data_IF_396932250567
#
_entry.id   IF_396932250567
#
_cell.length_a   1.000
_cell.length_b   1.000
_cell.length_c   1.000
_cell.angle_alpha   90.00
_cell.angle_beta   90.00
_cell.angle_gamma   90.00
#
_symmetry.space_group_name_H-M   'P 1'
#
loop_
_entity.id
_entity.type
_entity.pdbx_description
1 polymer ?
#
# COMPACT_ATOMS: atom_id res chain seq x y z
N UNK A 1 2.91 1.91 58.25
CA UNK A 1 3.36 1.80 56.64
C UNK A 1 3.91 1.30 55.66
N UNK A 2 3.86 0.40 55.48
CA UNK A 2 5.19 0.24 54.11
C UNK A 2 5.33 1.22 53.41
N UNK A 3 6.38 0.98 52.99
CA UNK A 3 7.53 1.69 51.99
C UNK A 3 7.17 1.09 50.48
N UNK A 4 6.79 1.83 49.82
CA UNK A 4 6.01 1.20 48.34
C UNK A 4 8.00 1.16 47.23
N UNK A 5 8.77 1.51 47.85
CA UNK A 5 10.11 1.62 47.45
C UNK A 5 10.91 0.57 47.97
N UNK A 6 10.37 0.03 48.72
CA UNK A 6 11.69 -1.48 49.30
C UNK A 6 11.62 -2.42 48.60
N UNK A 7 12.10 -3.17 48.54
CA UNK A 7 12.15 -4.28 47.72
C UNK A 7 11.55 -5.57 48.91
N UNK A 8 10.43 -6.37 48.38
CA UNK A 8 10.25 -7.61 49.40
C UNK A 8 9.21 -8.54 48.41
N UNK A 9 8.79 -9.39 48.83
CA UNK A 9 8.33 -10.58 48.03
C UNK A 9 6.79 -9.76 48.83
N UNK A 10 5.94 -10.22 47.21
CA UNK A 10 4.45 -9.41 47.26
C UNK A 10 3.23 -10.18 46.31
N UNK A 11 2.08 -9.70 46.46
CA UNK A 11 1.27 -11.05 46.01
C UNK A 11 0.27 -10.14 45.55
N UNK A 12 -0.18 -9.14 45.42
CA UNK A 12 -1.32 -7.59 45.28
C UNK A 12 -0.62 -7.50 44.36
N UNK A 13 1.02 -6.47 44.36
CA UNK A 13 0.82 -5.16 43.12
C UNK A 13 2.24 -5.54 43.02
N UNK A 14 2.91 -4.48 41.72
CA UNK A 14 4.57 -4.61 41.83
C UNK A 14 4.82 -3.31 41.05
N UNK A 15 6.14 -2.80 40.97
CA UNK A 15 6.37 -1.12 41.08
C UNK A 15 7.53 -1.55 40.16
N UNK A 16 7.44 -1.30 38.75
CA UNK A 16 8.66 -1.23 38.05
C UNK A 16 9.53 0.27 37.63
N UNK A 17 10.48 0.87 37.91
CA UNK A 17 10.80 2.02 37.37
C UNK A 17 11.92 1.86 36.57
N UNK A 18 11.76 2.93 35.36
CA UNK A 18 13.42 3.16 34.67
C UNK A 18 13.73 4.43 35.16
N UNK A 19 14.95 4.63 35.84
CA UNK A 19 15.83 5.61 35.47
C UNK A 19 16.78 5.81 35.27
N UNK A 20 17.35 6.86 35.13
CA UNK A 20 18.67 7.33 34.68
C UNK A 20 19.89 7.53 36.09
N UNK A 21 21.05 7.40 35.62
CA UNK A 21 22.45 7.28 37.03
C UNK A 21 22.13 8.14 37.79
N UNK A 22 21.59 9.02 37.66
CA UNK A 22 20.93 10.79 38.37
C UNK A 22 19.79 10.94 39.49
N UNK A 23 19.49 9.42 38.73
CA UNK A 23 18.06 9.22 39.57
C UNK A 23 16.82 9.56 38.99
N UNK A 24 17.15 10.65 37.91
CA UNK A 24 15.75 11.20 37.08
C UNK A 24 14.94 9.75 37.04
N UNK A 25 13.29 9.85 37.32
CA UNK A 25 12.52 8.41 36.84
C UNK A 25 11.85 8.99 35.33
N UNK A 26 12.17 8.11 34.44
CA UNK A 26 11.16 8.16 33.12
C UNK A 26 10.15 7.15 32.81
N UNK A 27 10.16 6.24 33.64
CA UNK A 27 9.41 5.02 32.80
C UNK A 27 8.74 4.80 34.88
N UNK A 28 7.78 4.45 34.58
CA UNK A 28 6.89 3.66 35.34
C UNK A 28 5.75 2.30 35.19
N UNK A 29 6.00 1.37 35.53
CA UNK A 29 5.26 0.36 34.76
C UNK A 29 4.75 -0.41 36.35
N UNK A 30 2.77 -0.19 36.76
CA UNK A 30 2.44 -0.95 38.00
C UNK A 30 1.76 -1.98 37.81
N UNK A 31 1.99 -2.92 37.98
CA UNK A 31 1.10 -4.32 38.63
C UNK A 31 -0.39 -4.35 39.23
N UNK A 32 -1.17 -4.60 39.10
CA UNK A 32 -2.54 -4.91 40.18
C UNK A 32 -3.18 -5.37 39.91
N UNK A 33 -4.59 -6.10 40.71
CA UNK A 33 -5.24 -7.11 40.35
C UNK A 33 -6.55 -6.37 39.83
N UNK A 34 -7.02 -5.01 39.89
CA UNK A 34 -7.92 -4.52 38.80
C UNK A 34 -7.26 -3.07 38.75
N UNK A 35 -7.89 -2.06 37.87
CA UNK A 35 -7.53 -0.80 37.64
C UNK A 35 -7.64 0.13 38.76
N UNK A 36 -8.60 0.34 39.23
CA UNK A 36 -8.99 1.06 40.69
C UNK A 36 -7.60 1.11 41.58
N UNK A 37 -7.16 -0.34 42.11
CA UNK A 37 -6.18 -0.28 43.10
C UNK A 37 -4.38 0.04 42.17
N UNK A 38 -4.77 -0.52 40.94
CA UNK A 38 -3.25 -0.08 40.06
C UNK A 38 -3.24 1.60 40.01
N UNK A 39 -4.36 2.26 39.89
CA UNK A 39 -4.48 3.31 39.58
C UNK A 39 -3.93 4.03 41.02
N UNK A 40 -4.56 3.68 42.22
CA UNK A 40 -4.62 4.03 43.82
C UNK A 40 -2.76 4.04 44.05
N UNK A 41 -2.46 2.71 43.61
CA UNK A 41 -0.51 2.83 44.02
C UNK A 41 0.12 3.38 42.89
N UNK A 42 -0.32 3.70 41.58
CA UNK A 42 0.33 4.58 40.86
C UNK A 42 0.39 6.40 41.68
N UNK A 43 -0.33 6.34 41.56
CA UNK A 43 -1.01 7.99 42.38
C UNK A 43 -0.12 8.26 43.81
N UNK A 44 -0.13 7.09 44.68
CA UNK A 44 0.46 7.50 45.94
C UNK A 44 2.39 6.99 45.79
N UNK A 45 2.75 6.30 44.86
CA UNK A 45 4.03 5.68 43.73
C UNK A 45 4.62 7.74 43.40
N UNK A 46 3.62 8.25 42.65
CA UNK A 46 3.94 10.01 42.71
C UNK A 46 4.20 10.56 43.84
N UNK A 47 3.33 10.42 44.79
CA UNK A 47 3.22 11.04 45.91
C UNK A 47 4.29 11.21 46.72
N UNK A 48 4.69 10.10 46.90
CA UNK A 48 5.82 9.35 47.68
C UNK A 48 7.03 9.87 47.25
N UNK A 49 7.60 9.50 45.90
CA UNK A 49 8.69 10.20 45.09
C UNK A 49 8.62 11.71 45.07
N UNK A 50 7.87 12.08 44.90
CA UNK A 50 7.77 13.75 44.92
C UNK A 50 7.50 14.05 43.43
N UNK A 51 6.67 13.59 42.47
CA UNK A 51 6.96 13.44 40.86
C UNK A 51 5.22 14.20 40.97
N UNK A 52 5.23 14.84 39.64
CA UNK A 52 3.90 15.31 38.94
C UNK A 52 3.25 14.76 37.86
N UNK A 53 2.00 14.00 38.53
CA UNK A 53 1.45 13.50 37.71
C UNK A 53 1.14 13.68 36.48
N UNK A 54 1.50 15.17 36.25
CA UNK A 54 1.02 16.09 34.66
C UNK A 54 2.59 15.93 33.56
N UNK A 55 3.59 15.32 34.56
CA UNK A 55 5.03 15.37 33.68
C UNK A 55 5.05 13.56 33.49
N UNK A 56 3.87 13.23 33.59
CA UNK A 56 3.64 11.37 32.78
C UNK A 56 2.38 11.76 31.89
N UNK A 57 2.74 10.73 31.39
CA UNK A 57 1.68 10.13 30.17
C UNK A 57 1.74 8.53 30.14
N UNK A 58 0.50 8.32 30.22
CA UNK A 58 -0.02 7.36 30.31
C UNK A 58 -0.32 6.51 28.92
N UNK A 59 0.98 5.51 28.74
CA UNK A 59 1.08 5.06 27.35
C UNK A 59 0.66 3.20 26.90
N UNK A 60 -0.18 2.86 28.15
CA UNK A 60 -0.34 1.48 27.87
C UNK A 60 -1.84 1.13 29.57
N UNK A 61 -2.10 0.80 29.36
CA UNK A 61 -3.26 0.44 30.45
C UNK A 61 -4.22 -0.69 29.91
N UNK A 62 -4.26 -1.93 31.06
CA UNK A 62 -5.21 -3.22 31.00
C UNK A 62 -4.45 -4.11 31.21
N UNK A 63 -5.42 -5.45 30.76
CA UNK A 63 -5.02 -6.60 31.45
C UNK A 63 -3.82 -7.27 30.57
N UNK A 64 -2.62 -7.49 31.14
CA UNK A 64 -1.77 -8.34 30.34
C UNK A 64 -2.02 -10.31 31.24
N UNK A 65 -1.75 -11.17 29.85
CA UNK A 65 -1.72 -13.01 29.79
C UNK A 65 -1.00 -12.83 30.72
N UNK A 66 -0.65 -13.82 31.57
CA UNK A 66 0.11 -14.33 32.63
C UNK A 66 0.29 -15.46 32.69
N UNK A 67 -0.22 -16.40 32.20
CA UNK A 67 -1.39 -17.49 32.29
C UNK A 67 -0.10 -18.37 32.69
N UNK A 68 1.26 -17.83 31.45
CA UNK A 68 2.33 -19.19 31.66
C UNK A 68 3.47 -18.62 32.51
N UNK A 69 3.41 -17.23 33.38
CA UNK A 69 4.43 -16.87 34.37
C UNK A 69 3.98 -17.18 35.72
N UNK A 70 4.73 -18.07 36.71
CA UNK A 70 4.42 -17.79 38.08
C UNK A 70 5.05 -16.68 38.66
N UNK A 71 5.94 -15.83 38.17
CA UNK A 71 6.20 -14.63 38.97
C UNK A 71 7.07 -13.64 37.85
N UNK A 72 6.44 -12.47 38.76
CA UNK A 72 7.05 -10.82 37.88
C UNK A 72 8.30 -10.32 38.63
N UNK A 73 9.36 -10.38 37.89
CA UNK A 73 10.57 -9.92 38.83
C UNK A 73 11.22 -9.29 37.59
N UNK A 74 12.22 -8.45 37.78
CA UNK A 74 13.04 -7.35 37.22
C UNK A 74 14.11 -8.80 35.90
N UNK A 75 13.97 -9.85 36.54
CA UNK A 75 14.89 -11.29 36.13
C UNK A 75 13.92 -11.61 34.85
N UNK A 76 12.42 -11.64 35.00
CA UNK A 76 11.48 -12.31 34.23
C UNK A 76 11.02 -11.07 33.22
N UNK A 77 11.39 -10.00 33.45
CA UNK A 77 10.98 -8.73 32.50
C UNK A 77 12.86 -8.39 31.77
N UNK A 78 12.79 -9.78 30.99
CA UNK A 78 14.75 -9.03 30.79
C UNK A 78 14.26 -8.40 28.98
N UNK A 79 12.86 -8.48 28.45
CA UNK A 79 12.98 -7.50 27.34
C UNK A 79 12.90 -6.12 27.80
N UNK A 80 12.19 -5.70 28.56
CA UNK A 80 11.55 -4.78 29.01
C UNK A 80 12.85 -4.37 29.89
N UNK A 81 13.72 -4.88 30.46
CA UNK A 81 15.46 -4.33 30.64
C UNK A 81 16.41 -3.99 30.02
N UNK A 82 16.24 -4.95 28.96
CA UNK A 82 17.05 -4.60 27.82
C UNK A 82 16.25 -3.30 27.18
N UNK A 83 14.79 -2.98 26.84
CA UNK A 83 14.82 -1.97 26.07
C UNK A 83 14.72 -0.78 26.47
N UNK A 84 14.50 -0.83 28.29
CA UNK A 84 14.73 0.45 28.83
C UNK A 84 16.40 1.06 29.16
N UNK A 85 17.07 -0.18 28.97
CA UNK A 85 18.61 -0.03 28.98
C UNK A 85 19.28 0.37 27.75
N UNK A 86 18.93 0.34 26.53
CA UNK A 86 19.02 1.04 25.11
C UNK A 86 18.72 2.81 25.08
N UNK A 87 17.56 2.99 26.08
CA UNK A 87 17.50 4.29 26.23
C UNK A 87 18.14 5.11 27.25
N UNK A 88 19.29 4.33 27.95
CA UNK A 88 19.69 4.45 29.06
C UNK A 88 19.45 4.71 30.33
N UNK A 89 18.34 4.17 30.33
CA UNK A 89 17.44 3.98 31.66
C UNK A 89 17.63 2.42 32.69
N UNK A 90 17.85 2.43 33.92
CA UNK A 90 17.88 1.84 34.37
C UNK A 90 16.89 0.67 35.05
N UNK A 91 16.47 -0.31 34.35
CA UNK A 91 15.27 -1.01 35.24
C UNK A 91 15.19 -0.99 36.71
N UNK A 92 14.31 -0.83 37.41
CA UNK A 92 14.08 -1.49 39.09
C UNK A 92 13.19 -1.89 39.44
N UNK A 93 12.77 -2.65 40.34
CA UNK A 93 11.76 -2.99 40.71
C UNK A 93 11.35 -2.93 42.45
N UNK A 94 10.06 -2.65 43.23
CA UNK A 94 10.03 -2.96 44.56
C UNK A 94 9.57 -4.25 45.38
N UNK A 95 10.14 -5.04 44.20
CA UNK A 95 10.07 -6.84 44.64
C UNK A 95 9.70 -7.53 43.80
N UNK A 96 9.37 -8.21 44.16
CA UNK A 96 9.00 -9.82 43.14
C UNK A 96 7.61 -10.32 43.60
N UNK A 97 6.75 -10.34 42.16
CA UNK A 97 5.30 -10.68 42.53
C UNK A 97 4.81 -11.69 42.04
N UNK A 98 4.29 -12.46 42.98
CA UNK A 98 3.77 -13.77 42.78
C UNK A 98 2.69 -13.97 42.37
N UNK A 99 2.35 -14.76 41.20
CA UNK A 99 0.62 -14.72 40.32
C UNK A 99 -0.23 -15.57 41.03
N UNK A 100 0.03 -16.68 41.85
CA UNK A 100 -0.52 -17.93 42.59
C UNK A 100 -1.66 -18.24 41.43
N UNK A 101 -1.25 -18.50 40.16
CA UNK A 101 -2.20 -19.46 38.97
C UNK A 101 -3.10 -18.39 38.50
N UNK A 102 -2.90 -16.90 38.80
CA UNK A 102 -3.93 -16.05 38.04
C UNK A 102 -3.61 -16.25 36.43
N UNK A 103 -4.50 -16.08 35.42
CA UNK A 103 -4.56 -15.92 34.35
C UNK A 103 -4.02 -15.21 33.77
N UNK A 104 -4.17 -13.68 34.43
CA UNK A 104 -3.90 -11.99 33.78
C UNK A 104 -4.02 -11.12 35.33
N UNK A 105 -3.81 -10.57 34.85
CA UNK A 105 -3.28 -8.94 35.80
C UNK A 105 -3.29 -7.71 35.67
N UNK A 106 -3.99 -6.66 35.79
CA UNK A 106 -4.17 -5.73 35.52
C UNK A 106 -2.62 -4.50 35.18
N UNK A 107 -2.18 -3.56 34.34
CA UNK A 107 -1.05 -3.03 34.25
C UNK A 107 -1.57 -1.59 33.79
N UNK A 108 -0.43 -0.95 34.74
CA UNK A 108 -0.47 0.84 33.74
C UNK A 108 1.29 1.04 33.38
N UNK A 109 1.37 1.52 32.14
CA UNK A 109 2.75 2.68 32.34
C UNK A 109 2.39 3.55 32.29
N UNK A 110 3.11 4.26 32.59
CA UNK A 110 3.68 5.90 32.24
C UNK A 110 4.81 6.32 32.13
N UNK A 111 5.23 6.88 31.06
CA UNK A 111 6.35 7.28 31.07
C UNK A 111 6.16 9.09 30.95
N UNK A 112 7.44 9.61 31.48
CA UNK A 112 7.64 10.68 31.41
C UNK A 112 7.90 11.50 29.87
N UNK A 113 7.37 12.92 29.67
CA UNK A 113 7.16 13.83 28.83
C UNK A 113 8.44 13.57 27.73
N UNK A 114 9.40 14.12 28.42
CA UNK A 114 10.54 13.98 27.81
C UNK A 114 11.61 12.60 27.42
N UNK A 115 11.26 11.28 27.80
CA UNK A 115 11.41 10.31 27.59
C UNK A 115 10.48 9.57 26.46
N UNK A 116 9.33 9.91 26.42
CA UNK A 116 7.97 9.79 25.16
C UNK A 116 8.61 10.98 24.06
N UNK A 117 9.49 12.08 24.16
CA UNK A 117 9.89 12.66 22.86
C UNK A 117 10.83 11.88 22.71
N UNK A 118 11.93 11.56 23.44
CA UNK A 118 13.27 11.07 23.31
C UNK A 118 12.88 9.61 22.35
N UNK A 119 11.56 8.71 22.87
CA UNK A 119 11.11 7.35 22.19
C UNK A 119 10.89 7.62 20.89
N UNK A 120 10.30 8.86 20.76
CA UNK A 120 9.73 9.05 19.49
C UNK A 120 10.88 9.75 18.19
N UNK A 121 11.69 10.71 18.99
CA UNK A 121 13.11 10.99 18.62
C UNK A 121 14.03 9.54 17.87
N UNK A 122 13.96 8.72 18.53
CA UNK A 122 14.18 7.42 18.45
C UNK A 122 13.85 6.51 17.06
N UNK A 123 12.54 6.36 17.89
CA UNK A 123 12.09 5.66 16.74
C UNK A 123 11.70 6.49 15.38
N UNK A 124 12.53 7.69 15.52
CA UNK A 124 12.57 8.55 14.18
C UNK A 124 14.17 8.40 13.51
N UNK A 125 14.76 7.58 14.08
CA UNK A 125 16.41 7.17 13.90
C UNK A 125 16.86 5.91 14.00
N UNK A 126 16.15 5.28 13.63
CA UNK A 126 16.33 3.95 13.65
C UNK A 126 15.47 3.20 12.43
N UNK A 127 14.67 3.81 12.11
CA UNK A 127 13.83 3.29 10.94
C UNK A 127 13.10 4.42 10.13
N UNK A 128 13.63 5.84 9.63
CA UNK A 128 14.12 6.50 8.94
C UNK A 128 15.26 6.39 7.63
N UNK A 129 15.12 5.21 6.85
CA UNK A 129 15.50 6.03 5.63
C UNK A 129 14.81 7.63 5.39
N UNK A 130 15.07 8.39 5.15
CA UNK A 130 14.09 9.67 4.92
C UNK A 130 14.08 9.12 3.61
N UNK A 131 12.50 8.44 3.74
CA UNK A 131 11.42 8.32 2.90
C UNK A 131 10.59 10.23 3.15
N UNK A 132 11.75 10.98 1.96
CA UNK A 132 10.92 11.51 1.35
C UNK A 132 10.20 11.71 0.44
N UNK A 133 9.35 12.54 0.10
CA UNK A 133 8.33 12.73 -1.05
C UNK A 133 9.55 13.04 -2.74
N UNK A 134 9.66 11.84 -2.96
CA UNK A 134 10.40 11.62 -4.10
C UNK A 134 8.87 11.55 -5.33
N UNK A 135 9.55 12.63 -6.20
CA UNK A 135 8.53 13.02 -7.79
C UNK A 135 8.42 11.34 -8.40
N UNK A 136 7.41 11.48 -9.11
CA UNK A 136 7.20 10.05 -9.67
C UNK A 136 7.78 10.49 -11.15
N UNK A 137 8.51 9.28 -11.15
CA UNK A 137 9.40 8.71 -12.56
C UNK A 137 8.98 7.69 -12.64
N UNK A 138 9.71 6.60 -14.19
CA UNK A 138 9.31 5.48 -14.31
C UNK A 138 10.81 4.61 -14.92
N UNK A 139 10.98 3.60 -13.90
CA UNK A 139 11.70 2.94 -13.98
C UNK A 139 11.54 1.35 -15.11
N UNK A 140 12.06 1.39 -15.97
CA UNK A 140 11.44 0.37 -16.73
C UNK A 140 12.55 -0.90 -16.82
N UNK A 141 13.21 -0.57 -15.70
CA UNK A 141 14.23 -1.83 -15.90
C UNK A 141 13.92 -3.04 -14.40
N UNK A 142 12.81 -2.57 -14.07
CA UNK A 142 11.54 -3.72 -13.27
C UNK A 142 10.64 -4.60 -14.41
N UNK A 143 10.56 -3.72 -15.32
CA UNK A 143 9.73 -4.20 -16.26
C UNK A 143 10.97 -5.78 -17.10
N UNK A 144 10.68 -6.89 -16.63
CA UNK A 144 11.25 -8.09 -17.28
C UNK A 144 9.97 -8.72 -17.66
N UNK A 145 10.28 -9.14 -18.55
CA UNK A 145 9.55 -10.56 -19.55
C UNK A 145 8.16 -10.16 -19.56
N UNK A 146 7.79 -9.01 -19.55
CA UNK A 146 5.97 -8.71 -19.68
C UNK A 146 6.07 -7.83 -20.39
N UNK A 147 7.00 -7.30 -21.12
CA UNK A 147 6.58 -5.87 -22.29
C UNK A 147 7.98 -6.47 -23.36
N UNK A 148 7.51 -6.65 -24.65
CA UNK A 148 8.54 -6.52 -25.38
C UNK A 148 9.59 -5.26 -25.92
N UNK A 149 11.01 -5.64 -26.08
CA UNK A 149 12.13 -4.73 -25.57
C UNK A 149 11.56 -3.60 -26.46
N UNK A 150 11.02 -3.37 -27.98
CA UNK A 150 11.03 -2.69 -28.98
C UNK A 150 9.61 -1.76 -28.08
N UNK A 151 8.90 -2.01 -27.31
CA UNK A 151 7.74 -1.50 -26.46
C UNK A 151 8.37 -0.73 -25.43
N UNK A 152 9.59 -1.03 -24.09
CA UNK A 152 9.87 -0.41 -22.94
C UNK A 152 10.14 0.96 -23.39
N UNK A 153 10.95 1.64 -24.56
CA UNK A 153 11.06 2.57 -24.93
C UNK A 153 10.30 4.13 -24.59
N UNK A 154 9.15 3.34 -25.40
CA UNK A 154 7.50 4.12 -25.16
C UNK A 154 7.28 4.55 -23.70
N UNK A 155 7.64 3.34 -22.87
CA UNK A 155 6.67 4.36 -21.47
C UNK A 155 7.63 5.05 -20.95
N UNK A 156 8.97 5.02 -21.23
CA UNK A 156 9.55 6.63 -21.04
C UNK A 156 9.10 7.93 -20.98
N UNK A 157 8.12 7.83 -22.20
CA UNK A 157 7.48 8.84 -22.49
C UNK A 157 6.22 9.46 -21.48
N UNK A 158 5.92 8.84 -20.45
CA UNK A 158 4.82 8.55 -18.99
C UNK A 158 6.11 9.62 -18.15
N UNK A 159 7.52 9.93 -17.97
CA UNK A 159 7.93 10.54 -17.44
C UNK A 159 7.66 12.22 -17.55
N UNK A 160 6.75 12.39 -18.38
CA UNK A 160 6.41 13.74 -19.08
C UNK A 160 5.21 13.69 -17.77
N UNK A 161 4.80 12.86 -17.51
CA UNK A 161 3.24 13.07 -17.01
C UNK A 161 2.23 13.77 -17.28
N UNK A 162 2.85 14.17 -18.48
CA UNK A 162 1.27 14.65 -19.31
C UNK A 162 -0.26 13.88 -19.95
N UNK A 163 -1.13 13.88 -20.19
CA UNK A 163 -2.07 13.58 -20.53
C UNK A 163 -2.11 12.33 -21.73
N UNK A 164 -1.81 11.29 -21.53
CA UNK A 164 -1.39 10.12 -22.85
C UNK A 164 -2.48 9.30 -23.11
N UNK A 165 -2.71 9.21 -24.53
CA UNK A 165 -3.67 7.71 -25.05
C UNK A 165 -2.60 6.62 -25.55
N UNK A 166 -2.93 5.01 -24.55
CA UNK A 166 -1.89 3.98 -25.13
C UNK A 166 -2.81 3.43 -26.12
N UNK A 167 -2.58 2.74 -27.01
CA UNK A 167 -3.28 2.33 -28.26
C UNK A 167 -2.53 0.51 -28.26
N UNK A 168 -3.29 -0.55 -27.26
CA UNK A 168 -3.05 -1.14 -26.66
C UNK A 168 -3.61 -2.43 -27.37
N UNK A 169 -3.16 -2.70 -28.97
CA UNK A 169 -3.09 -3.79 -29.61
C UNK A 169 -2.91 -5.16 -29.26
N UNK A 170 -1.18 -5.14 -29.15
CA UNK A 170 -0.53 -5.84 -28.27
C UNK A 170 -0.96 -6.74 -27.25
N UNK A 171 -2.27 -6.18 -26.50
CA UNK A 171 -2.93 -6.71 -25.21
C UNK A 171 -1.80 -6.87 -24.20
N UNK A 172 -1.18 -5.72 -23.93
CA UNK A 172 -0.37 -5.73 -22.77
C UNK A 172 -1.06 -5.49 -21.28
N UNK A 173 -1.03 -6.16 -20.11
CA UNK A 173 -1.27 -5.99 -18.91
C UNK A 173 -0.77 -4.58 -18.18
N UNK A 174 -1.30 -3.46 -18.70
CA UNK A 174 -0.76 -2.20 -18.49
C UNK A 174 -1.18 -1.84 -16.90
N UNK A 175 -2.29 -2.54 -16.22
CA UNK A 175 -2.60 -2.41 -14.59
C UNK A 175 -0.55 -2.76 -14.18
N UNK A 176 -0.65 -4.18 -14.06
CA UNK A 176 0.56 -4.99 -14.06
C UNK A 176 1.75 -4.19 -14.32
N UNK A 177 1.82 -3.60 -15.77
CA UNK A 177 3.45 -3.21 -16.02
C UNK A 177 3.40 -1.78 -15.33
N UNK A 178 2.67 -1.08 -15.56
CA UNK A 178 2.46 0.59 -15.11
C UNK A 178 2.85 0.59 -13.10
N UNK A 179 2.28 -0.25 -13.05
CA UNK A 179 2.33 -0.52 -11.24
C UNK A 179 4.07 -0.78 -10.60
N UNK A 180 4.77 -1.44 -11.82
CA UNK A 180 5.96 -1.85 -11.84
C UNK A 180 7.29 -1.37 -11.96
N UNK A 181 6.50 0.05 -12.78
CA UNK A 181 7.41 0.95 -13.74
C UNK A 181 6.90 2.05 -12.93
N UNK A 182 6.17 3.02 -12.52
CA UNK A 182 6.01 4.11 -12.16
C UNK A 182 6.54 3.95 -10.74
N UNK A 183 7.95 4.39 -10.07
CA UNK A 183 7.83 4.46 -8.93
C UNK A 183 7.85 5.84 -8.39
N UNK A 184 8.11 5.88 -6.80
CA UNK A 184 8.67 7.70 -6.22
C UNK A 184 7.25 7.41 -4.97
N UNK A 185 7.64 8.23 -4.35
CA UNK A 185 6.42 8.50 -3.19
C UNK A 185 5.93 10.01 -2.99
N UNK A 186 4.75 10.30 -2.89
CA UNK A 186 3.77 11.01 -2.86
C UNK A 186 3.22 11.48 -1.75
N UNK A 187 3.21 12.83 -1.01
CA UNK A 187 2.28 13.12 -0.19
C UNK A 187 1.03 12.97 -0.59
N UNK A 188 -0.09 12.74 -0.07
CA UNK A 188 -1.83 12.80 -0.34
C UNK A 188 -2.34 13.21 0.85
N UNK A 189 -3.43 13.97 0.95
CA UNK A 189 -3.92 14.93 2.47
C UNK A 189 -4.84 12.81 2.67
N UNK A 190 -4.95 12.73 3.85
CA UNK A 190 -5.83 12.06 4.39
C UNK A 190 -7.40 11.88 4.00
N UNK A 191 -7.95 13.42 4.47
CA UNK A 191 -9.19 13.86 3.94
C UNK A 191 -9.19 15.15 3.91
N UNK A 192 -10.20 15.92 3.14
CA UNK A 192 -10.17 17.03 2.95
C UNK A 192 -11.30 17.68 3.62
N UNK A 193 -11.47 18.86 4.56
CA UNK A 193 -12.29 19.59 5.32
C UNK A 193 -12.88 20.61 4.33
N UNK A 194 -14.32 20.47 3.88
CA UNK A 194 -14.93 21.69 3.49
C UNK A 194 -15.89 22.11 4.34
N UNK A 195 -16.08 22.95 4.75
CA UNK A 195 -16.99 23.07 6.41
C UNK A 195 -17.01 22.23 7.09
N UNK A 196 -18.20 21.71 7.24
CA UNK A 196 -18.68 20.60 8.37
C UNK A 196 -18.86 19.20 7.30
N UNK A 197 -18.14 19.39 6.13
CA UNK A 197 -17.82 17.64 5.26
C UNK A 197 -16.58 17.47 5.24
N UNK A 198 -16.24 15.93 5.18
CA UNK A 198 -15.23 15.87 5.01
C UNK A 198 -15.15 14.60 3.57
N UNK A 199 -13.97 14.82 2.73
CA UNK A 199 -14.16 14.05 1.88
C UNK A 199 -12.55 13.00 2.03
N UNK A 200 -12.86 12.23 2.15
CA UNK A 200 -11.86 11.19 2.38
C UNK A 200 -11.20 10.71 0.82
N UNK A 201 -9.85 11.53 1.02
CA UNK A 201 -8.53 10.86 -0.42
C UNK A 201 -8.30 9.39 0.19
N UNK A 202 -7.29 9.55 0.75
CA UNK A 202 -6.78 8.12 1.35
C UNK A 202 -7.77 7.11 1.12
N UNK A 203 -7.39 5.75 0.75
CA UNK A 203 -8.02 4.42 0.79
C UNK A 203 -6.92 3.63 0.66
N UNK A 204 -7.12 2.67 1.97
CA UNK A 204 -6.42 1.88 1.92
C UNK A 204 -6.58 0.09 1.16
N UNK A 205 -7.78 0.85 0.62
CA UNK A 205 -7.52 -0.04 -0.93
C UNK A 205 -6.97 -0.26 -2.28
N UNK A 206 -6.58 1.02 -2.75
CA UNK A 206 -6.44 1.55 -3.32
C UNK A 206 -4.87 2.47 -3.32
N UNK A 207 -4.58 2.52 -2.24
CA UNK A 207 -2.83 3.55 -1.65
C UNK A 207 -2.37 2.30 -1.21
N UNK A 208 -0.84 2.03 -1.55
CA UNK A 208 -0.06 1.67 -0.83
C UNK A 208 1.00 2.77 0.35
N UNK A 209 0.19 2.47 1.32
CA UNK A 209 0.99 3.16 2.16
C UNK A 209 2.39 2.91 3.21
N UNK A 210 3.04 3.94 2.88
CA UNK A 210 4.04 4.06 3.49
C UNK A 210 4.47 4.56 4.78
N UNK A 211 4.39 5.13 5.04
CA UNK A 211 4.05 5.81 6.41
C UNK A 211 3.20 7.41 6.02
N UNK A 212 2.38 7.63 7.67
CA UNK A 212 1.28 8.62 7.70
C UNK A 212 1.63 9.40 8.83
N UNK A 213 1.00 10.60 8.67
CA UNK A 213 0.74 11.54 9.84
C UNK A 213 -0.95 11.83 9.73
N UNK A 214 -1.30 12.95 10.36
CA UNK A 214 -2.50 13.28 11.30
C UNK A 214 -3.15 13.65 9.48
N UNK A 215 -2.71 14.71 9.39
CA UNK A 215 -3.25 15.03 7.79
C UNK A 215 -3.17 14.83 6.80
N UNK A 216 -2.00 14.08 6.72
CA UNK A 216 -1.67 13.21 5.25
C UNK A 216 -1.00 11.92 5.73
N UNK A 217 -0.60 11.22 4.60
CA UNK A 217 -0.32 9.86 4.21
C UNK A 217 0.52 9.83 3.13
N UNK A 218 2.08 9.38 3.12
CA UNK A 218 2.84 9.35 2.24
C UNK A 218 2.58 7.87 1.51
N UNK A 219 2.34 7.94 0.53
CA UNK A 219 2.23 6.50 -0.44
C UNK A 219 3.19 6.27 -1.75
N UNK A 220 3.23 4.97 -2.04
CA UNK A 220 3.65 4.77 -3.83
C UNK A 220 3.06 5.51 -4.32
N UNK A 221 3.63 6.50 -5.14
CA UNK A 221 3.17 6.98 -6.23
C UNK A 221 1.90 6.27 -6.78
N UNK A 222 0.43 6.69 -6.89
CA UNK A 222 -0.62 6.18 -7.10
C UNK A 222 -1.23 5.96 -8.31
N UNK A 223 -0.87 4.39 -8.67
CA UNK A 223 -1.19 4.17 -10.18
C UNK A 223 -2.61 3.84 -10.05
N UNK A 224 -3.37 4.28 -10.26
CA UNK A 224 -5.45 3.96 -10.33
C UNK A 224 -5.30 3.40 -11.54
N UNK A 225 -5.68 2.19 -12.01
CA UNK A 225 -6.71 1.61 -13.08
C UNK A 225 -7.79 1.10 -12.88
N UNK A 226 -8.96 2.03 -13.78
CA UNK A 226 -9.91 1.64 -14.02
C UNK A 226 -10.30 0.63 -15.52
N UNK A 227 -11.26 -0.01 -15.26
CA UNK A 227 -11.47 -0.68 -16.76
C UNK A 227 -13.03 -0.45 -16.66
N UNK A 228 -13.18 0.19 -17.93
CA UNK A 228 -15.19 0.32 -18.26
C UNK A 228 -15.87 -1.66 -18.60
N UNK A 229 -15.12 -2.43 -18.37
CA UNK A 229 -16.13 -3.64 -18.51
C UNK A 229 -16.35 -4.23 -16.80
N UNK A 230 -15.34 -3.87 -16.06
CA UNK A 230 -15.62 -4.10 -14.72
C UNK A 230 -15.80 -3.26 -13.63
N UNK A 231 -15.24 -1.97 -13.85
CA UNK A 231 -15.73 -0.84 -12.50
C UNK A 231 -17.03 -0.28 -12.93
N UNK A 232 -17.14 0.48 -11.90
CA UNK A 232 -18.30 1.35 -12.06
C UNK A 232 -18.45 2.91 -12.09
N UNK A 233 -18.97 3.89 -12.87
CA UNK A 233 -19.34 5.36 -13.48
C UNK A 233 -18.84 5.82 -12.23
N UNK A 234 -19.94 5.25 -10.91
CA UNK A 234 -19.98 5.79 -9.96
C UNK A 234 -18.30 6.55 -9.10
N UNK A 235 -17.93 5.39 -9.38
CA UNK A 235 -16.67 6.25 -8.89
C UNK A 235 -16.09 7.69 -9.46
N UNK A 236 -16.57 7.89 -10.21
CA UNK A 236 -16.10 9.61 -10.66
C UNK A 236 -16.59 10.30 -10.02
N UNK A 237 -17.87 9.93 -9.59
CA UNK A 237 -18.59 11.10 -8.27
C UNK A 237 -18.36 11.26 -6.95
N UNK A 238 -18.52 11.82 -6.13
CA UNK A 238 -18.77 12.35 -4.75
C UNK A 238 -19.47 11.19 -3.95
N UNK A 239 -19.07 10.23 -3.28
CA UNK A 239 -20.31 9.18 -3.17
C UNK A 239 -20.45 9.09 -1.85
N UNK A 240 -21.39 9.47 -0.88
CA UNK A 240 -21.69 10.36 0.16
C UNK A 240 -21.67 8.54 1.01
N UNK A 241 -20.29 8.66 2.15
CA UNK A 241 -20.68 7.28 2.95
C UNK A 241 -21.27 7.45 4.49
N UNK A 242 -21.32 8.67 5.02
CA UNK A 242 -21.76 9.06 6.16
C UNK A 242 -22.48 9.80 5.92
N UNK A 243 -23.43 10.66 7.45
CA UNK A 243 -23.72 12.19 7.90
C UNK A 243 -22.26 12.95 7.47
N UNK A 244 -22.10 13.98 6.27
CA UNK A 244 -21.01 14.88 6.08
C UNK A 244 -19.80 14.11 5.64
N UNK A 245 -19.65 13.12 5.59
CA UNK A 245 -18.31 12.01 5.09
C UNK A 245 -18.68 11.41 3.78
N UNK A 246 -18.28 12.08 3.04
CA UNK A 246 -18.28 11.27 1.15
C UNK A 246 -16.39 11.15 0.76
N UNK A 247 -16.84 9.96 0.20
CA UNK A 247 -15.54 9.33 -0.58
C UNK A 247 -15.22 10.30 -1.69
N UNK A 248 -13.98 10.62 -1.86
CA UNK A 248 -13.55 10.86 -3.21
C UNK A 248 -13.59 10.42 -4.33
N UNK A 249 -13.75 10.89 -5.50
CA UNK A 249 -14.28 10.07 -6.96
C UNK A 249 -12.47 9.73 -7.33
N UNK A 250 -12.43 8.50 -7.79
CA UNK A 250 -10.85 8.25 -8.28
C UNK A 250 -9.64 9.18 -8.86
N UNK A 251 -10.22 10.16 -9.50
CA UNK A 251 -9.41 10.91 -9.99
C UNK A 251 -8.77 12.17 -8.86
N UNK A 252 -9.36 12.37 -8.16
CA UNK A 252 -8.93 12.71 -6.70
C UNK A 252 -8.06 12.09 -5.96
N UNK A 253 -8.70 10.47 -5.60
CA UNK A 253 -7.43 9.46 -5.38
C UNK A 253 -5.97 9.64 -6.07
N UNK A 254 -6.20 9.72 -7.02
CA UNK A 254 -4.85 9.55 -8.05
C UNK A 254 -3.99 10.85 -8.14
N UNK A 255 -4.22 11.56 -6.75
CA UNK A 255 -3.53 12.97 -6.75
C UNK A 255 -2.04 12.36 -6.48
N UNK A 256 -1.20 13.88 -7.51
CA UNK A 256 0.02 13.63 -8.05
C UNK A 256 0.67 12.25 -8.39
N UNK A 257 -0.24 11.37 -8.84
CA UNK A 257 -0.22 10.48 -9.22
C UNK A 257 -1.02 10.29 -11.10
N UNK A 258 -1.05 8.50 -11.19
CA UNK A 258 -1.92 8.40 -12.58
C UNK A 258 -3.16 7.69 -12.38
N UNK A 259 -4.07 8.18 -13.34
CA UNK A 259 -5.11 7.34 -13.45
C UNK A 259 -5.39 6.79 -14.76
N UNK A 260 -4.98 5.75 -14.90
CA UNK A 260 -5.57 5.01 -16.37
C UNK A 260 -6.71 4.06 -16.61
N UNK A 261 -7.55 4.43 -17.24
CA UNK A 261 -9.00 3.75 -18.08
C UNK A 261 -8.55 3.34 -19.13
N UNK A 262 -9.48 2.20 -18.86
CA UNK A 262 -9.36 1.04 -20.11
C UNK A 262 -10.49 1.21 -20.82
N UNK A 263 -10.26 1.35 -22.18
CA UNK A 263 -11.55 1.30 -22.75
C UNK A 263 -12.72 2.18 -22.41
N UNK A 264 -12.50 3.53 -21.77
CA UNK A 264 -13.89 4.04 -21.01
C UNK A 264 -14.44 4.85 -22.17
N UNK A 265 -15.98 5.62 -21.64
CA UNK A 265 -16.64 5.78 -22.03
C UNK A 265 -15.98 7.63 -22.90
N UNK A 266 -16.11 8.30 -24.25
CA UNK A 266 -15.59 9.37 -24.60
C UNK A 266 -16.25 10.42 -23.64
N UNK A 267 -17.58 10.27 -23.48
CA UNK A 267 -17.36 11.52 -21.84
C UNK A 267 -17.46 11.48 -21.09
N UNK A 268 -16.65 10.43 -20.34
CA UNK A 268 -16.02 10.16 -19.34
C UNK A 268 -14.77 11.14 -19.46
N UNK A 269 -14.04 10.82 -20.40
CA UNK A 269 -12.83 11.33 -21.42
C UNK A 269 -12.85 12.82 -21.24
N UNK A 270 -14.04 13.02 -21.84
CA UNK A 270 -14.53 15.02 -22.23
C UNK A 270 -14.49 15.52 -20.35
N UNK A 271 -14.76 14.69 -19.68
CA UNK A 271 -15.73 15.06 -18.04
C UNK A 271 -14.14 15.73 -17.78
N UNK A 272 -13.52 14.66 -17.42
CA UNK A 272 -11.90 14.44 -17.50
C UNK A 272 -11.16 15.67 -17.49
N UNK A 273 -10.93 15.88 -18.90
CA UNK A 273 -10.13 16.94 -19.68
C UNK A 273 -10.85 18.00 -18.89
N UNK A 274 -11.87 18.28 -19.24
CA UNK A 274 -12.91 19.58 -18.63
C UNK A 274 -12.23 19.88 -17.23
N UNK A 275 -12.44 18.99 -15.96
CA UNK A 275 -11.97 19.03 -15.00
C UNK A 275 -10.49 19.71 -15.08
N UNK A 276 -9.65 19.03 -15.26
CA UNK A 276 -8.27 18.78 -15.71
C UNK A 276 -7.75 20.59 -16.28
N UNK A 277 -8.67 21.06 -17.31
CA UNK A 277 -8.14 22.02 -17.66
C UNK A 277 -8.96 23.20 -16.72
N UNK A 278 -9.96 23.19 -15.86
CA UNK A 278 -10.26 24.01 -14.82
C UNK A 278 -9.15 24.31 -14.46
N UNK A 279 -8.48 23.15 -13.45
CA UNK A 279 -7.77 22.64 -12.46
C UNK A 279 -8.22 22.29 -11.25
N UNK A 280 -9.80 22.85 -11.12
CA UNK A 280 -10.42 21.87 -9.67
C UNK A 280 -11.81 20.84 -10.10
N UNK A 281 -12.12 20.42 -9.56
CA UNK A 281 -13.63 19.76 -9.43
C UNK A 281 -14.69 20.92 -8.05
N UNK A 282 -16.10 20.88 -8.72
CA UNK A 282 -16.99 21.10 -7.78
C UNK A 282 -17.60 20.12 -7.21
N UNK A 283 -17.48 20.54 -5.55
CA UNK A 283 -17.89 19.46 -4.71
C UNK A 283 -19.25 20.67 -4.30
N UNK A 284 -20.37 20.18 -4.49
CA UNK A 284 -21.45 20.97 -3.79
C UNK A 284 -21.93 20.40 -2.77
N UNK A 285 -21.98 21.67 -2.11
CA UNK A 285 -22.93 21.55 -0.71
C UNK A 285 -24.34 22.59 -0.64
N UNK A 286 -25.07 22.13 -0.62
CA UNK A 286 -26.49 22.54 -0.71
C UNK A 286 -26.77 23.48 -1.91
N UNK A 287 -26.75 24.94 -2.22
CA UNK A 287 -26.99 25.46 -3.29
C UNK A 287 -25.61 26.02 -3.67
N UNK A 288 -24.00 25.65 -2.80
CA UNK A 288 -23.40 26.37 -3.06
C UNK A 288 -22.00 25.48 -3.52
N UNK A 289 -21.17 25.60 -4.15
CA UNK A 289 -20.05 24.62 -4.66
C UNK A 289 -18.67 25.36 -3.99
N UNK A 290 -17.87 23.95 -3.83
CA UNK A 290 -16.36 24.91 -3.36
C UNK A 290 -15.39 23.77 -4.14
N UNK A 291 -14.11 24.76 -4.22
CA UNK A 291 -13.22 24.26 -5.99
C UNK A 291 -12.41 23.24 -5.02
N UNK A 292 -12.43 22.13 -5.31
CA UNK A 292 -11.19 21.34 -4.84
C UNK A 292 -9.95 21.27 -6.06
N UNK A 293 -8.68 21.86 -6.04
CA UNK A 293 -7.44 21.38 -6.95
C UNK A 293 -7.67 19.78 -7.54
N UNK A 294 -7.41 19.90 -8.97
CA UNK A 294 -7.33 18.77 -8.70
C UNK A 294 -5.71 18.52 -9.52
N UNK A 295 -4.68 17.51 -9.51
CA UNK A 295 -3.19 16.89 -9.85
C UNK A 295 -3.50 15.25 -10.00
N UNK A 296 -3.58 15.32 -11.19
CA UNK A 296 -3.15 13.79 -11.70
C UNK A 296 -2.60 13.49 -13.04
N UNK A 297 -2.16 12.27 -13.53
CA UNK A 297 -1.86 11.96 -15.14
C UNK A 297 -2.98 11.04 -15.39
N UNK A 298 -3.69 11.66 -16.45
CA UNK A 298 -4.72 11.02 -17.29
C UNK A 298 -4.20 10.38 -18.41
N UNK A 299 -4.10 8.44 -18.08
CA UNK A 299 -3.88 7.57 -19.01
C UNK A 299 -4.67 6.68 -19.82
N UNK A 300 -5.30 7.07 -21.31
CA UNK A 300 -6.47 6.49 -21.64
C UNK A 300 -5.86 4.99 -22.69
N UNK A 301 -5.68 3.86 -22.52
CA UNK A 301 -6.02 2.68 -23.02
C UNK A 301 -7.36 2.30 -23.74
N UNK A 302 -6.91 2.01 -24.87
CA UNK A 302 -7.54 1.64 -26.11
C UNK A 302 -6.98 1.01 -27.36
N UNK A 303 -7.39 -0.17 -27.78
CA UNK A 303 -7.29 -0.73 -29.05
C UNK A 303 -8.00 0.29 -30.39
N UNK A 304 -9.49 1.17 -30.15
CA UNK A 304 -9.54 2.11 -30.97
C UNK A 304 -9.23 3.11 -30.48
N UNK A 305 -8.34 4.06 -31.02
CA UNK A 305 -7.82 5.46 -30.89
C UNK A 305 -8.95 6.44 -31.74
N UNK A 306 -9.41 6.26 -32.88
CA UNK A 306 -10.18 6.91 -33.47
C UNK A 306 -11.98 6.89 -32.55
N UNK A 307 -12.15 6.21 -31.66
CA UNK A 307 -12.84 6.61 -30.88
C UNK A 307 -12.77 8.32 -30.15
N UNK A 308 -11.79 8.15 -29.98
CA UNK A 308 -11.07 9.40 -29.34
C UNK A 308 -11.07 10.72 -30.64
N UNK A 309 -11.01 10.49 -31.59
CA UNK A 309 -10.66 11.80 -32.83
C UNK A 309 -11.01 12.90 -32.49
N UNK A 310 -10.44 14.07 -32.40
CA UNK A 310 -11.19 15.14 -31.96
C UNK A 310 -10.53 15.60 -29.98
N UNK A 311 -10.08 14.73 -29.38
CA UNK A 311 -9.64 14.92 -28.11
C UNK A 311 -8.14 14.92 -28.24
N UNK A 312 -7.43 16.14 -27.89
CA UNK A 312 -6.10 16.57 -27.64
C UNK A 312 -5.45 15.33 -26.52
N UNK A 313 -4.51 14.55 -27.41
CA UNK A 313 -3.51 14.01 -26.30
C UNK A 313 -1.91 14.77 -26.57
N UNK A 314 -1.21 15.34 -25.75
CA UNK A 314 -0.28 15.58 -25.73
C UNK A 314 0.99 14.68 -26.35
N UNK A 315 0.78 13.45 -25.35
CA UNK A 315 1.37 11.93 -25.58
C UNK A 315 0.60 10.68 -26.01
N UNK A 316 1.14 10.27 -27.15
CA UNK A 316 0.76 8.86 -27.55
C UNK A 316 1.72 7.82 -27.92
N UNK A 317 1.15 6.38 -27.45
CA UNK A 317 2.32 5.30 -27.36
C UNK A 317 1.49 4.30 -28.39
N UNK A 318 2.41 3.77 -28.74
CA UNK A 318 1.70 2.37 -29.65
C UNK A 318 2.12 0.81 -29.17
N UNK A 319 1.40 0.59 -28.98
CA UNK A 319 1.48 -1.40 -28.60
C UNK A 319 1.21 -1.45 -29.70
N UNK A 320 1.72 -1.97 -30.97
CA UNK A 320 1.00 -2.91 -31.98
C UNK A 320 0.50 -4.20 -32.12
N UNK A 321 -0.07 -4.92 -32.71
CA UNK A 321 -0.03 -6.49 -32.70
C UNK A 321 1.79 -7.28 -33.07
N UNK A 322 2.08 -7.89 -32.93
CA UNK A 322 3.20 -8.47 -32.91
C UNK A 322 3.59 -9.37 -34.74
N UNK A 323 4.49 -8.20 -35.10
CA UNK A 323 4.98 -8.93 -36.36
C UNK A 323 5.35 -10.43 -36.30
N UNK A 324 6.05 -10.71 -36.95
CA UNK A 324 6.77 -11.80 -37.21
C UNK A 324 7.49 -12.46 -36.41
N UNK A 325 8.75 -11.54 -36.25
CA UNK A 325 9.95 -11.44 -36.30
C UNK A 325 10.03 -11.68 -34.16
N UNK A 326 9.04 -10.38 -34.01
CA UNK A 326 8.57 -10.67 -32.21
C UNK A 326 8.17 -11.81 -32.29
N UNK A 327 7.04 -12.64 -32.45
CA UNK A 327 6.57 -13.35 -32.10
C UNK A 327 7.80 -14.64 -32.69
N UNK A 328 8.75 -15.15 -33.60
CA UNK A 328 9.20 -15.41 -33.53
C UNK A 328 10.42 -15.41 -31.98
N UNK A 329 10.44 -14.43 -31.94
CA UNK A 329 11.34 -14.22 -30.82
C UNK A 329 10.99 -14.84 -29.17
N UNK A 330 9.42 -14.18 -29.23
CA UNK A 330 8.54 -14.85 -27.84
C UNK A 330 8.13 -15.74 -28.07
N UNK A 331 8.30 -17.06 -28.60
CA UNK A 331 7.81 -18.21 -29.02
C UNK A 331 9.21 -19.25 -28.72
N UNK A 332 10.55 -18.70 -29.44
CA UNK A 332 11.14 -19.05 -28.38
C UNK A 332 12.14 -19.14 -27.26
N UNK A 333 11.36 -17.99 -26.78
CA UNK A 333 12.02 -17.65 -25.28
C UNK A 333 10.92 -19.15 -24.26
N UNK A 334 9.40 -18.27 -24.98
CA UNK A 334 8.46 -18.71 -23.62
C UNK A 334 8.46 -20.76 -23.90
N UNK A 335 8.70 -20.78 -24.79
CA UNK A 335 8.16 -22.25 -25.22
C UNK A 335 9.54 -23.14 -25.95
N UNK A 336 10.99 -22.65 -26.26
CA UNK A 336 12.33 -22.92 -26.35
C UNK A 336 11.87 -23.21 -27.50
N UNK A 337 11.28 -23.15 -28.42
CA UNK A 337 10.85 -23.39 -30.29
C UNK A 337 10.88 -22.35 -31.22
N UNK A 338 11.79 -22.72 -32.11
CA UNK A 338 11.64 -21.59 -32.92
C UNK A 338 10.79 -22.54 -34.03
N UNK A 339 9.60 -21.65 -34.40
CA UNK A 339 8.54 -21.90 -35.24
C UNK A 339 8.88 -21.13 -36.49
N UNK A 340 9.17 -21.80 -38.01
CA UNK A 340 8.57 -21.26 -39.15
C UNK A 340 7.85 -20.15 -39.36
N UNK A 341 8.09 -18.90 -39.86
CA UNK A 341 7.76 -17.87 -40.31
C UNK A 341 6.48 -17.99 -41.39
N UNK A 342 6.29 -19.36 -41.90
CA UNK A 342 4.91 -19.68 -42.62
C UNK A 342 3.83 -19.95 -42.04
N UNK A 343 4.48 -20.32 -40.70
CA UNK A 343 3.23 -20.67 -39.60
C UNK A 343 2.70 -19.42 -39.03
N UNK A 344 3.81 -18.79 -38.75
CA UNK A 344 3.27 -16.90 -37.91
C UNK A 344 2.65 -15.99 -38.95
N UNK A 345 2.96 -16.43 -39.87
CA UNK A 345 2.14 -15.54 -41.05
C UNK A 345 0.98 -15.46 -41.19
N UNK A 346 0.29 -17.23 -41.17
CA UNK A 346 -0.91 -17.50 -41.30
C UNK A 346 -1.74 -16.76 -39.79
N UNK A 347 -1.07 -16.59 -38.65
CA UNK A 347 -2.07 -16.37 -37.44
C UNK A 347 -2.67 -14.98 -37.51
N UNK A 348 -4.19 -15.42 -37.39
CA UNK A 348 -4.67 -14.00 -37.65
C UNK A 348 -4.49 -12.91 -36.40
N UNK A 349 -4.19 -11.53 -36.68
CA UNK A 349 -3.66 -10.74 -36.06
C UNK A 349 -3.96 -10.71 -34.41
N UNK A 350 -5.34 -10.84 -34.20
CA UNK A 350 -6.18 -11.04 -32.72
C UNK A 350 -5.34 -12.17 -32.17
N UNK A 351 -4.47 -13.26 -32.59
CA UNK A 351 -3.94 -14.01 -31.78
C UNK A 351 -2.39 -13.64 -32.03
N UNK A 352 -1.84 -12.54 -32.19
CA UNK A 352 -0.53 -11.94 -31.99
C UNK A 352 -0.52 -10.60 -31.02
N UNK A 353 -0.68 -11.29 -29.61
CA UNK A 353 -1.11 -10.54 -28.68
C UNK A 353 -0.29 -11.16 -27.30
N UNK A 354 0.27 -10.27 -26.63
CA UNK A 354 0.06 -10.82 -25.12
C UNK A 354 -0.41 -11.67 -24.22
N UNK A 355 -1.41 -11.44 -24.49
CA UNK A 355 -2.93 -12.00 -23.80
C UNK A 355 -2.89 -13.51 -24.22
N UNK A 356 -2.62 -13.80 -26.06
CA UNK A 356 -3.33 -15.16 -26.62
C UNK A 356 -1.68 -15.71 -26.57
N UNK A 357 -0.76 -14.70 -26.38
CA UNK A 357 0.41 -16.23 -26.45
C UNK A 357 0.47 -16.62 -24.85
N UNK A 358 0.24 -15.66 -23.44
CA UNK A 358 -0.03 -16.38 -22.39
C UNK A 358 -1.09 -17.58 -22.14
N UNK A 359 -2.42 -17.08 -23.40
CA UNK A 359 -3.52 -18.23 -23.01
C UNK A 359 -2.97 -19.64 -23.98
N UNK A 360 -1.71 -19.47 -24.88
CA UNK A 360 -1.13 -20.43 -25.37
C UNK A 360 -0.51 -21.10 -24.64
N UNK A 361 0.21 -20.70 -23.90
CA UNK A 361 1.18 -21.12 -22.63
C UNK A 361 0.67 -21.86 -22.02
N UNK A 362 -0.39 -21.37 -21.09
CA UNK A 362 -1.55 -22.00 -20.26
C UNK A 362 -1.97 -23.25 -21.39
N UNK A 363 -2.59 -23.22 -22.33
CA UNK A 363 -2.96 -24.59 -22.80
C UNK A 363 -1.79 -25.50 -23.16
N UNK A 364 -0.79 -25.23 -23.41
CA UNK A 364 0.02 -25.86 -23.45
C UNK A 364 0.60 -26.78 -22.45
N UNK A 365 0.90 -26.15 -21.19
CA UNK A 365 1.25 -26.48 -19.88
C UNK A 365 -0.46 -27.90 -19.67
N UNK A 366 -1.40 -27.49 -19.93
CA UNK A 366 -2.59 -28.47 -19.92
C UNK A 366 -2.69 -29.53 -20.31
N UNK A 367 -1.87 -29.37 -21.66
CA UNK A 367 -1.89 -30.51 -22.42
C UNK A 367 -0.83 -31.65 -22.10
N UNK A 368 0.23 -30.69 -21.61
CA UNK A 368 1.78 -31.71 -20.64
C UNK A 368 1.37 -32.06 -19.97
N UNK A 369 0.40 -32.06 -19.11
CA UNK A 369 -0.25 -32.20 -17.67
C UNK A 369 -0.80 -33.87 -18.17
N UNK A 370 -1.67 -33.53 -19.21
CA UNK A 370 -2.45 -34.72 -19.64
C UNK A 370 -1.98 -35.95 -20.39
N UNK A 371 -0.30 -35.10 -21.00
CA UNK A 371 0.16 -36.10 -21.82
C UNK A 371 1.47 -36.09 -21.77
N UNK A 372 1.81 -36.42 -20.69
CA UNK A 372 3.50 -36.26 -20.30
C UNK A 372 4.59 -36.45 -21.20
N UNK A 373 3.78 -37.61 -21.99
CA UNK A 373 4.83 -38.50 -23.25
C UNK A 373 5.28 -37.41 -24.37
N UNK A 374 4.20 -36.66 -24.53
CA UNK A 374 4.34 -35.73 -26.20
C UNK A 374 5.79 -34.70 -26.00
N UNK A 375 5.97 -34.07 -27.10
CA UNK A 375 7.08 -33.44 -26.91
C UNK A 375 6.65 -31.97 -26.97
N UNK A 376 6.68 -31.07 -26.66
CA UNK A 376 6.44 -29.01 -26.31
C UNK A 376 5.82 -29.20 -28.01
N UNK A 377 6.54 -29.26 -28.91
CA UNK A 377 6.43 -29.16 -30.67
C UNK A 377 5.06 -29.93 -31.06
N UNK A 378 4.81 -30.73 -30.54
CA UNK A 378 3.10 -31.63 -30.88
C UNK A 378 2.44 -30.96 -30.09
N UNK A 379 2.06 -30.04 -29.12
CA UNK A 379 1.70 -30.09 -27.79
C UNK A 379 1.16 -28.55 -28.44
N UNK A 380 2.08 -28.04 -28.45
CA UNK A 380 2.43 -26.83 -29.23
C UNK A 380 0.98 -26.41 -30.06
N UNK A 381 1.37 -27.18 -31.33
CA UNK A 381 0.58 -26.90 -32.47
C UNK A 381 -0.86 -27.58 -32.51
N UNK A 382 -1.34 -28.43 -31.39
CA UNK A 382 -2.38 -28.98 -31.03
C UNK A 382 -3.11 -28.04 -30.14
N UNK A 383 -2.66 -26.86 -29.47
CA UNK A 383 -2.72 -26.10 -29.07
C UNK A 383 -2.93 -24.96 -29.96
N UNK A 384 -2.74 -24.57 -30.77
CA UNK A 384 -2.48 -23.03 -31.89
C UNK A 384 -3.78 -23.95 -32.44
N UNK A 385 -4.11 -24.86 -32.87
CA UNK A 385 -5.44 -25.26 -33.87
C UNK A 385 -6.04 -24.97 -32.96
N UNK A 386 -6.45 -25.76 -31.40
CA UNK A 386 -7.37 -25.66 -30.52
C UNK A 386 -8.10 -23.90 -30.07
N UNK A 387 -6.46 -23.13 -30.42
CA UNK A 387 -7.47 -21.53 -30.31
C UNK A 387 -7.81 -21.19 -31.40
N UNK A 388 -7.02 -21.47 -32.46
CA UNK A 388 -8.06 -20.95 -33.89
C UNK A 388 -9.01 -21.30 -34.12
N UNK A 389 -9.57 -22.53 -33.81
CA UNK A 389 -10.75 -23.34 -34.36
C UNK A 389 -10.28 -24.64 -35.70
N UNK A 390 -11.61 -25.18 -35.90
CA UNK A 390 -11.32 -26.07 -37.39
C UNK A 390 -11.70 -25.55 -38.06
N UNK A 391 -11.08 -25.59 -39.22
CA UNK A 391 -10.52 -24.85 -40.60
C UNK A 391 -9.49 -24.32 -41.00
N UNK A 392 -8.31 -24.53 -40.28
CA UNK A 392 -6.83 -24.51 -40.11
C UNK A 392 -6.22 -25.35 -39.61
N UNK A 393 -6.41 -26.30 -40.65
CA UNK A 393 -5.42 -27.39 -40.31
C UNK A 393 -3.96 -27.47 -41.04
N UNK A 394 -3.63 -26.63 -41.25
CA UNK A 394 -2.21 -26.41 -41.94
C UNK A 394 -1.26 -25.79 -40.96
N UNK A 395 -1.18 -26.13 -39.98
CA UNK A 395 -0.37 -25.48 -38.37
C UNK A 395 0.37 -25.93 -37.73
#
# INVERSE_FOLDING_TARGET
MDELSVPKERYDSLIFIGMHRDGTIEFIKVYGEDKEKTLEILNRFFSEKNLHPADFVLVDEGFEDVKDKKIISTRTEEELSAYLARLGLKLLSNGVLYLEGKDKIYQITAVSKELLKKIKGQKESQEEIEVAEIEPYVDVKSIKDEVPEEFISSLMLLELREDAIIINEAEIDLDKVLRKCIEGNVKIPRYLEIHENIIQIFDDEIHEKITSQVEWVLVKTPVICWDYYVDSMEEFEFRKVEERVYSAPLFLKAHHGYLMLSEPPVELVKKLKKIKRRGYVKFPIGVRYYKIPVDFTLLIETKDADKYKGLEFPVRIKFLSFDEEMLKKLFLKDFGIEIPLSVLRQLPKEYRTMRALKDLKRLVEKLKLRNPEKETSELLKAALVIMIGEGHEGY
#
